data_IF_037700962817
#
_entry.id   IF_037700962817
#
_cell.length_a   1.000
_cell.length_b   1.000
_cell.length_c   1.000
_cell.angle_alpha   90.00
_cell.angle_beta   90.00
_cell.angle_gamma   90.00
#
_symmetry.space_group_name_H-M   'P 1'
#
loop_
_entity.id
_entity.type
_entity.pdbx_description
1 polymer ?
#
# COMPACT_ATOMS: atom_id res chain seq x y z
N UNK A 1 -3.59 -39.84 15.90
CA UNK A 1 -3.47 -39.56 14.76
C UNK A 1 -4.75 -38.36 14.36
N UNK A 2 -5.66 -38.01 14.20
CA UNK A 2 -6.44 -36.58 14.09
C UNK A 2 -6.14 -35.56 14.40
N UNK A 3 -5.68 -35.55 15.94
CA UNK A 3 -5.21 -34.01 17.03
C UNK A 3 -3.34 -33.72 16.21
N UNK A 4 -2.97 -34.73 15.66
CA UNK A 4 -1.62 -34.01 14.90
C UNK A 4 -1.35 -33.98 13.64
N UNK A 5 -2.83 -34.42 12.90
CA UNK A 5 -3.18 -34.06 11.81
C UNK A 5 -3.56 -32.97 11.70
N UNK A 6 -4.43 -31.98 12.67
CA UNK A 6 -4.76 -30.77 12.86
C UNK A 6 -4.10 -29.54 13.39
N UNK A 7 -2.97 -30.43 13.94
CA UNK A 7 -2.12 -29.65 14.16
C UNK A 7 -1.16 -29.07 12.78
N UNK A 8 -0.50 -30.28 12.29
CA UNK A 8 -0.30 -29.90 10.96
C UNK A 8 -0.89 -28.96 10.32
N UNK A 9 -2.45 -29.19 9.53
CA UNK A 9 -2.97 -28.47 9.45
C UNK A 9 -3.02 -26.86 9.50
N UNK A 10 -2.90 -26.77 10.86
CA UNK A 10 -2.82 -24.92 11.71
C UNK A 10 -1.65 -24.26 11.64
N UNK A 11 0.01 -25.75 11.07
CA UNK A 11 0.72 -24.90 11.63
C UNK A 11 1.06 -24.95 9.68
N UNK A 12 0.68 -25.02 8.95
CA UNK A 12 0.48 -25.08 7.16
C UNK A 12 -0.21 -23.99 6.76
N UNK A 13 -1.35 -23.38 7.55
CA UNK A 13 -2.25 -22.23 7.67
C UNK A 13 -1.55 -20.75 7.88
N UNK A 14 -0.24 -20.87 9.08
CA UNK A 14 0.06 -19.78 9.20
C UNK A 14 1.24 -19.44 7.95
N UNK A 15 1.74 -20.02 7.22
CA UNK A 15 2.44 -19.61 6.14
C UNK A 15 2.00 -18.54 5.27
N UNK A 16 0.99 -18.21 5.46
CA UNK A 16 -0.27 -17.73 4.06
C UNK A 16 -0.07 -16.04 4.47
N UNK A 17 0.51 -15.56 5.98
CA UNK A 17 0.39 -14.70 6.30
C UNK A 17 0.82 -13.53 6.25
N UNK A 18 1.34 -13.09 4.39
CA UNK A 18 2.06 -12.42 4.18
C UNK A 18 1.11 -10.67 3.84
N UNK A 19 1.19 -9.51 4.93
CA UNK A 19 0.42 -8.84 4.81
C UNK A 19 1.14 -8.41 3.15
N UNK A 20 0.33 -7.77 1.97
CA UNK A 20 0.79 -7.15 1.23
C UNK A 20 1.45 -6.01 1.94
N UNK A 21 2.57 -5.68 0.62
CA UNK A 21 3.33 -4.24 0.77
C UNK A 21 3.61 -3.53 -0.75
N UNK A 22 3.31 -2.12 -0.43
CA UNK A 22 3.64 -1.67 -1.76
C UNK A 22 4.57 -0.62 -1.70
N UNK A 23 5.73 -0.86 -2.61
CA UNK A 23 6.83 0.09 -2.52
C UNK A 23 6.46 1.38 -3.71
N UNK A 24 7.00 3.00 -3.53
CA UNK A 24 6.64 3.61 -4.21
C UNK A 24 8.07 4.50 -4.73
N UNK A 25 8.25 4.41 -5.60
CA UNK A 25 9.89 4.99 -6.07
C UNK A 25 9.10 6.68 -6.76
N UNK A 26 10.15 7.54 -6.38
CA UNK A 26 10.32 8.98 -6.54
C UNK A 26 11.27 8.23 -7.65
N UNK A 27 10.72 9.01 -9.41
CA UNK A 27 11.46 8.97 -10.36
C UNK A 27 12.65 10.78 -10.14
N UNK A 28 13.51 10.29 -10.86
CA UNK A 28 14.29 11.74 -11.12
C UNK A 28 13.99 12.17 -11.72
N UNK A 29 12.77 12.04 -12.98
CA UNK A 29 11.68 13.24 -13.91
C UNK A 29 11.11 14.02 -12.62
N UNK A 30 10.49 12.85 -12.31
CA UNK A 30 9.48 14.14 -11.11
C UNK A 30 9.78 15.18 -10.28
N UNK A 31 11.14 14.54 -9.86
CA UNK A 31 11.87 15.98 -8.76
C UNK A 31 13.47 16.09 -9.02
N UNK A 32 13.95 17.26 -8.90
CA UNK A 32 15.59 17.23 -9.35
C UNK A 32 15.85 17.65 -7.53
N UNK A 33 15.11 17.96 -6.49
CA UNK A 33 15.61 18.20 -5.02
C UNK A 33 14.94 16.55 -4.45
N UNK A 34 15.11 16.58 -3.01
CA UNK A 34 14.66 15.70 -2.03
C UNK A 34 13.12 16.58 -1.61
N UNK A 35 12.38 15.93 -1.54
CA UNK A 35 10.98 16.20 -1.15
C UNK A 35 10.15 15.57 -0.06
N UNK A 36 9.88 16.96 0.75
CA UNK A 36 9.08 16.93 2.04
C UNK A 36 7.49 16.97 1.95
N UNK A 37 7.04 16.36 2.90
CA UNK A 37 5.64 16.43 3.07
C UNK A 37 4.52 14.95 2.91
N UNK A 38 3.69 14.69 2.88
CA UNK A 38 2.68 13.45 2.70
C UNK A 38 2.61 12.73 1.37
N UNK A 39 2.87 11.61 1.73
CA UNK A 39 2.84 10.36 0.35
C UNK A 39 1.31 10.15 0.50
N UNK A 40 0.43 9.99 -0.58
CA UNK A 40 -0.65 9.87 -0.80
C UNK A 40 -1.17 8.75 -1.78
N UNK A 41 -1.01 7.38 -1.37
CA UNK A 41 -1.41 6.13 -2.15
C UNK A 41 -2.99 6.05 -2.39
N UNK A 42 -3.99 6.33 -3.10
CA UNK A 42 -4.75 6.05 -2.95
C UNK A 42 -5.21 4.55 -3.95
N UNK A 43 -6.20 3.86 -3.95
CA UNK A 43 -5.96 2.19 -4.36
C UNK A 43 -7.80 2.49 -4.89
N UNK A 44 -7.94 2.74 -6.22
CA UNK A 44 -9.39 2.79 -6.62
C UNK A 44 -9.44 1.44 -7.43
N UNK A 45 -11.00 1.12 -7.18
CA UNK A 45 -11.72 0.19 -8.03
C UNK A 45 -12.32 0.65 -9.41
N UNK A 46 -12.47 1.95 -9.24
CA UNK A 46 -13.47 2.56 -10.14
C UNK A 46 -11.94 3.63 -11.58
N UNK A 47 -12.45 2.98 -12.46
CA UNK A 47 -11.46 3.57 -13.78
C UNK A 47 -11.44 4.60 -14.71
N UNK A 48 -13.00 4.86 -13.96
CA UNK A 48 -13.30 6.54 -14.04
C UNK A 48 -13.13 7.69 -13.43
N UNK A 49 -12.10 8.62 -14.46
CA UNK A 49 -11.77 9.76 -13.06
C UNK A 49 -10.50 9.47 -12.43
N UNK A 50 -10.19 11.19 -12.33
CA UNK A 50 -8.83 10.57 -11.00
C UNK A 50 -9.17 10.33 -9.72
N UNK A 51 -8.49 9.23 -9.34
CA UNK A 51 -8.87 8.16 -8.15
C UNK A 51 -9.20 9.42 -6.73
N UNK A 52 -8.54 10.11 -6.55
CA UNK A 52 -7.93 11.43 -5.45
C UNK A 52 -9.29 12.17 -5.22
N UNK A 53 -10.30 12.39 -6.25
CA UNK A 53 -11.41 12.72 -6.59
C UNK A 53 -12.78 11.67 -5.90
N UNK A 54 -12.19 10.55 -6.28
CA UNK A 54 -13.37 9.68 -5.61
C UNK A 54 -13.62 9.22 -4.04
N UNK A 55 -12.18 9.88 -3.55
CA UNK A 55 -12.35 9.12 -1.54
C UNK A 55 -13.32 10.41 -1.29
N UNK A 56 -14.06 9.69 0.06
CA UNK A 56 -15.22 10.37 0.40
C UNK A 56 -16.13 9.28 1.69
N UNK A 57 -17.28 10.00 2.37
CA UNK A 57 -17.66 9.38 3.36
C UNK A 57 -18.82 8.43 3.20
N UNK A 58 -18.66 7.62 1.77
CA UNK A 58 -20.01 6.71 1.25
C UNK A 58 -19.23 5.69 1.22
N UNK A 59 -20.03 4.53 1.27
CA UNK A 59 -19.40 2.95 1.43
C UNK A 59 -19.06 2.47 0.23
N UNK A 60 -19.32 3.50 -1.13
CA UNK A 60 -18.55 3.04 -2.19
C UNK A 60 -16.94 3.94 -2.63
N UNK A 61 -16.61 4.91 -1.23
CA UNK A 61 -15.42 5.43 -1.45
C UNK A 61 -13.98 4.34 -1.40
N UNK A 62 -13.05 5.01 -2.03
CA UNK A 62 -11.88 4.53 -2.32
C UNK A 62 -10.67 4.35 -1.19
N UNK A 63 -9.85 3.43 -1.00
CA UNK A 63 -8.90 2.98 0.05
C UNK A 63 -7.95 4.22 -0.32
N UNK A 64 -7.21 4.90 0.83
CA UNK A 64 -6.26 5.86 0.62
C UNK A 64 -5.55 5.53 2.31
N UNK A 65 -4.09 5.33 1.64
CA UNK A 65 -2.84 5.63 2.57
C UNK A 65 -1.83 6.60 2.81
N UNK A 66 -1.49 7.04 4.21
CA UNK A 66 -0.82 8.16 3.89
C UNK A 66 -0.04 7.57 4.66
N UNK A 67 1.74 8.38 4.60
CA UNK A 67 3.22 8.45 4.95
C UNK A 67 3.72 9.27 4.70
N UNK A 68 3.90 9.83 6.20
CA UNK A 68 5.15 11.59 6.15
C UNK A 68 6.18 10.99 5.66
N UNK A 69 7.09 11.95 4.47
CA UNK A 69 7.88 11.74 3.77
C UNK A 69 9.09 12.86 4.20
N UNK A 70 10.21 13.03 4.59
CA UNK A 70 11.32 14.39 5.03
C UNK A 70 12.29 13.37 4.14
N UNK A 71 12.75 14.22 3.80
CA UNK A 71 14.17 14.95 2.47
C UNK A 71 13.91 13.32 1.40
N UNK A 72 12.60 12.91 1.04
CA UNK A 72 12.65 12.23 -0.03
C UNK A 72 13.77 12.15 -1.02
N UNK A 73 14.65 11.79 -1.42
CA UNK A 73 15.54 11.73 -2.65
C UNK A 73 15.06 11.15 -3.71
N UNK A 74 15.30 11.90 -4.99
CA UNK A 74 14.91 11.32 -5.92
C UNK A 74 15.68 10.01 -6.08
N UNK A 75 14.69 9.33 -6.98
CA UNK A 75 15.77 7.71 -7.42
C UNK A 75 15.32 6.86 -6.04
N UNK A 76 15.09 6.80 -5.13
CA UNK A 76 14.67 6.50 -4.35
C UNK A 76 13.22 5.56 -3.65
N UNK A 77 13.35 4.78 -2.95
CA UNK A 77 11.67 4.16 -2.66
C UNK A 77 11.28 4.58 -1.07
N UNK A 78 9.95 4.47 -1.28
CA UNK A 78 9.58 4.41 0.47
C UNK A 78 8.65 3.01 0.24
#
# INVERSE_FOLDING_TARGET
MKKLFLLCVLSFLSVFIFAQSIVIKLPDSLSKKPLDGRLLLVLSKNFSGEPRFQVNDNPSTQQIFGSDVENWRPGTTK
#
